data_IF_142004346397
#
_entry.id   IF_142004346397
#
_cell.length_a   1.000
_cell.length_b   1.000
_cell.length_c   1.000
_cell.angle_alpha   90.00
_cell.angle_beta   90.00
_cell.angle_gamma   90.00
#
_symmetry.space_group_name_H-M   'P 1'
#
loop_
_entity.id
_entity.type
_entity.pdbx_description
1 polymer ?
#
# COMPACT_ATOMS: atom_id res chain seq x y z
N UNK A 1 14.94 -22.10 -1.56
CA UNK A 1 13.18 -21.41 -1.23
C UNK A 1 13.38 -20.94 0.36
N UNK A 2 13.63 -22.40 1.62
CA UNK A 2 13.38 -21.75 2.70
C UNK A 2 13.98 -20.31 3.28
N UNK A 3 15.15 -20.30 2.39
CA UNK A 3 16.15 -18.35 3.04
C UNK A 3 15.37 -17.53 2.42
N UNK A 4 14.61 -17.61 1.08
CA UNK A 4 13.83 -16.53 0.15
C UNK A 4 12.60 -16.50 1.18
N UNK A 5 11.96 -17.33 1.72
CA UNK A 5 10.98 -17.09 2.79
C UNK A 5 11.49 -16.38 3.94
N UNK A 6 11.83 -16.63 4.64
CA UNK A 6 12.52 -16.15 5.85
C UNK A 6 13.59 -14.58 5.66
N UNK A 7 13.36 -14.43 4.99
CA UNK A 7 14.49 -13.16 4.27
C UNK A 7 13.38 -11.68 5.35
N UNK A 8 14.91 -11.16 6.33
CA UNK A 8 13.76 -10.38 6.91
C UNK A 8 13.79 -8.75 6.20
N UNK A 9 14.96 -8.35 5.18
CA UNK A 9 14.21 -7.41 4.19
C UNK A 9 14.98 -7.60 2.83
N UNK A 10 14.56 -6.83 1.91
CA UNK A 10 14.54 -6.73 0.98
C UNK A 10 15.29 -7.29 0.24
N UNK A 11 16.76 -6.73 0.50
CA UNK A 11 18.29 -7.02 0.26
C UNK A 11 18.75 -8.34 0.53
N UNK A 12 18.54 -9.22 1.53
CA UNK A 12 18.79 -10.17 2.12
C UNK A 12 17.42 -11.34 0.99
N UNK A 13 16.27 -11.16 0.63
CA UNK A 13 15.51 -11.52 0.20
C UNK A 13 16.36 -11.77 -1.48
N UNK A 14 16.68 -10.77 -2.01
CA UNK A 14 17.09 -10.48 -3.67
C UNK A 14 18.78 -11.23 -3.42
N UNK A 15 19.30 -11.10 -2.54
CA UNK A 15 20.88 -12.05 -2.60
C UNK A 15 20.20 -13.66 -2.57
N UNK A 16 19.01 -14.12 -1.75
CA UNK A 16 18.57 -15.31 -1.55
C UNK A 16 17.97 -15.74 -3.12
N UNK A 17 17.79 -15.08 -3.91
CA UNK A 17 16.88 -15.48 -5.08
C UNK A 17 18.03 -15.38 -6.06
N UNK A 18 18.93 -14.96 -5.83
CA UNK A 18 20.12 -14.82 -7.05
C UNK A 18 21.08 -16.08 -6.85
N UNK A 19 21.01 -16.68 -5.47
CA UNK A 19 21.67 -17.84 -4.81
C UNK A 19 21.16 -18.84 -5.61
N UNK A 20 19.39 -18.74 -5.41
CA UNK A 20 18.66 -19.58 -6.25
C UNK A 20 18.55 -19.83 -7.70
N UNK A 21 18.38 -18.73 -8.26
CA UNK A 21 18.98 -18.75 -9.45
C UNK A 21 20.13 -19.26 -10.43
N UNK A 22 21.24 -18.86 -9.61
CA UNK A 22 22.73 -19.72 -9.49
C UNK A 22 23.07 -20.97 -9.49
N UNK A 23 21.73 -21.64 -9.07
CA UNK A 23 22.13 -23.12 -8.34
C UNK A 23 21.28 -24.11 -9.87
N UNK A 24 22.06 -25.55 -9.51
CA UNK A 24 21.98 -26.69 -10.33
C UNK A 24 20.81 -26.85 -10.54
N UNK A 25 19.91 -26.90 -9.33
CA UNK A 25 18.77 -27.04 -9.06
C UNK A 25 17.32 -26.37 -10.02
N UNK A 26 17.97 -25.03 -10.08
CA UNK A 26 17.16 -24.15 -11.02
C UNK A 26 17.50 -23.86 -12.25
N UNK A 27 18.34 -24.10 -12.79
CA UNK A 27 18.86 -24.41 -13.75
C UNK A 27 18.62 -25.70 -14.89
N UNK A 28 18.44 -26.83 -13.89
CA UNK A 28 18.45 -28.33 -14.29
C UNK A 28 17.44 -28.63 -14.84
N UNK A 29 16.07 -28.10 -14.46
CA UNK A 29 14.99 -27.88 -15.16
C UNK A 29 13.57 -27.25 -15.48
N UNK A 30 13.29 -26.91 -16.54
CA UNK A 30 12.68 -26.17 -16.87
C UNK A 30 11.42 -26.12 -16.58
N UNK A 31 10.92 -27.43 -16.07
CA UNK A 31 9.48 -26.67 -14.92
C UNK A 31 9.74 -26.17 -13.61
N UNK A 32 10.99 -26.36 -12.81
CA UNK A 32 11.26 -25.62 -11.85
C UNK A 32 11.29 -24.18 -11.89
N UNK A 33 11.69 -23.88 -13.39
CA UNK A 33 12.20 -22.35 -13.65
C UNK A 33 10.90 -22.05 -13.65
N UNK A 34 10.13 -22.43 -14.74
CA UNK A 34 8.78 -22.14 -15.17
C UNK A 34 7.87 -21.46 -13.57
N UNK A 35 7.98 -22.48 -13.09
CA UNK A 35 7.12 -22.66 -11.65
C UNK A 35 7.63 -21.83 -10.51
N UNK A 36 9.05 -21.44 -10.52
CA UNK A 36 9.43 -20.47 -9.32
C UNK A 36 9.18 -19.04 -9.99
N UNK A 37 9.55 -18.80 -11.55
CA UNK A 37 9.22 -17.12 -11.87
C UNK A 37 8.00 -16.97 -11.86
N UNK A 38 6.98 -17.93 -12.54
CA UNK A 38 5.51 -17.47 -12.65
C UNK A 38 5.09 -17.48 -11.41
N UNK A 39 5.04 -18.57 -10.54
CA UNK A 39 4.02 -18.54 -9.19
C UNK A 39 4.28 -18.07 -8.27
N UNK A 40 5.64 -18.57 -7.75
CA UNK A 40 7.03 -18.20 -6.84
C UNK A 40 7.05 -16.68 -6.43
N UNK A 41 7.91 -16.34 -6.67
CA UNK A 41 8.89 -14.86 -7.61
C UNK A 41 7.58 -13.98 -8.12
N UNK A 42 6.46 -14.60 -8.75
CA UNK A 42 5.19 -13.35 -8.70
C UNK A 42 4.50 -12.83 -8.02
N UNK A 43 4.36 -13.53 -6.88
CA UNK A 43 3.85 -13.55 -5.72
C UNK A 43 4.02 -13.40 -4.66
N UNK A 44 5.22 -12.95 -4.84
CA UNK A 44 7.10 -12.39 -3.45
C UNK A 44 6.69 -11.17 -2.70
N UNK A 45 5.90 -10.30 -2.88
CA UNK A 45 5.12 -9.00 -2.09
C UNK A 45 4.38 -9.38 -1.09
N UNK A 46 3.77 -10.35 -1.51
CA UNK A 46 2.45 -10.45 -0.63
C UNK A 46 2.73 -11.75 0.40
N UNK A 47 3.55 -13.14 0.29
CA UNK A 47 4.09 -13.75 1.42
C UNK A 47 4.79 -13.70 2.02
N UNK A 48 5.95 -13.08 1.62
CA UNK A 48 7.07 -12.83 2.16
C UNK A 48 7.35 -12.29 3.61
N UNK A 49 8.04 -12.44 4.12
CA UNK A 49 8.92 -11.77 5.32
C UNK A 49 9.16 -10.23 5.59
N UNK A 50 10.31 -10.19 4.22
CA UNK A 50 10.22 -8.98 3.94
C UNK A 50 9.65 -7.77 3.71
N UNK A 51 8.50 -8.50 3.40
CA UNK A 51 7.55 -7.32 2.84
C UNK A 51 6.02 -7.06 3.98
N UNK A 52 6.02 -7.92 4.82
CA UNK A 52 4.82 -7.98 6.03
C UNK A 52 5.08 -6.66 6.71
N UNK A 53 6.14 -6.17 6.84
CA UNK A 53 6.65 -4.59 7.86
C UNK A 53 5.71 -3.71 6.63
N UNK A 54 6.25 -3.61 5.85
CA UNK A 54 5.64 -2.36 4.80
C UNK A 54 4.41 -2.41 4.30
N UNK A 55 4.03 -3.43 4.01
CA UNK A 55 2.46 -3.72 4.40
C UNK A 55 1.36 -3.62 4.96
N UNK A 56 2.15 -4.25 6.41
CA UNK A 56 1.14 -3.53 7.70
C UNK A 56 1.36 -1.98 8.09
N UNK A 57 2.07 -1.48 7.76
CA UNK A 57 2.64 -0.17 7.70
C UNK A 57 1.48 0.56 6.85
N UNK A 58 1.76 -0.19 5.57
CA UNK A 58 0.56 0.70 4.45
C UNK A 58 -0.75 0.05 4.46
N UNK A 59 -1.53 -1.03 5.19
CA UNK A 59 -2.81 -0.99 5.48
C UNK A 59 -2.99 -0.14 6.90
N UNK A 60 -2.03 -0.05 7.84
CA UNK A 60 -2.62 0.95 8.51
C UNK A 60 -2.79 2.00 8.55
N UNK A 61 -1.46 2.51 7.80
CA UNK A 61 -1.98 3.94 7.70
C UNK A 61 -3.08 4.47 6.75
N UNK A 62 -3.16 3.42 5.47
CA UNK A 62 -4.43 3.46 4.73
C UNK A 62 -5.99 3.67 5.38
N UNK A 63 -5.89 2.61 6.35
CA UNK A 63 -6.65 2.70 7.34
C UNK A 63 -7.20 3.99 8.23
N UNK A 64 -6.33 4.24 8.75
CA UNK A 64 -5.88 6.08 9.93
C UNK A 64 -6.45 6.87 8.91
N UNK A 65 -6.07 6.79 7.56
CA UNK A 65 -6.31 8.14 6.67
C UNK A 65 -7.45 8.15 6.16
N UNK A 66 -8.45 6.69 5.56
CA UNK A 66 -9.54 6.48 5.72
C UNK A 66 -10.42 7.02 6.98
N UNK A 67 -10.22 6.70 7.71
CA UNK A 67 -11.02 6.64 8.91
C UNK A 67 -10.91 8.15 9.33
N UNK A 68 -10.38 8.94 8.82
CA UNK A 68 -9.92 10.60 9.64
C UNK A 68 -10.61 10.99 9.17
N UNK A 69 -10.04 10.83 7.47
CA UNK A 69 -11.08 11.31 6.26
C UNK A 69 -12.52 11.54 6.49
N UNK A 70 -13.18 9.66 7.23
CA UNK A 70 -14.52 9.70 7.23
C UNK A 70 -14.85 10.51 8.41
N UNK A 71 -14.40 10.51 9.83
CA UNK A 71 -14.50 11.42 10.66
C UNK A 71 -14.59 12.95 10.43
N UNK A 72 -13.43 13.69 9.57
CA UNK A 72 -13.92 14.81 9.09
C UNK A 72 -15.32 14.72 8.35
N UNK A 73 -15.47 14.35 7.66
CA UNK A 73 -16.85 14.38 6.07
C UNK A 73 -18.29 14.14 7.98
N UNK A 74 -17.87 13.09 8.45
CA UNK A 74 -19.20 12.75 9.13
C UNK A 74 -19.22 14.03 10.16
N UNK A 75 -18.61 14.46 10.50
CA UNK A 75 -18.43 15.99 11.80
C UNK A 75 -18.29 17.33 11.39
N UNK A 76 -17.69 17.36 10.55
CA UNK A 76 -17.28 18.43 9.55
C UNK A 76 -18.46 19.08 9.09
N UNK A 77 -18.85 18.29 7.92
CA UNK A 77 -19.33 18.78 6.41
C UNK A 77 -21.18 17.91 6.66
N UNK A 78 -20.58 16.54 6.87
CA UNK A 78 -22.41 16.38 7.27
C UNK A 78 -23.28 16.96 8.11
N UNK A 79 -23.12 18.09 9.13
CA UNK A 79 -24.12 18.72 10.19
C UNK A 79 -24.33 20.46 9.03
N UNK A 80 -23.26 20.37 8.90
CA UNK A 80 -23.02 21.74 7.85
C UNK A 80 -24.10 21.95 6.37
N UNK A 81 -24.86 20.75 6.31
CA UNK A 81 -25.42 20.52 4.63
C UNK A 81 -26.51 20.57 4.66
N UNK A 82 -27.46 21.50 4.20
CA UNK A 82 -28.82 21.54 3.86
C UNK A 82 -29.33 20.70 3.27
N UNK A 83 -28.35 20.06 2.43
CA UNK A 83 -29.13 19.05 1.25
C UNK A 83 -28.75 17.79 2.01
N UNK A 84 -29.42 16.74 2.08
CA UNK A 84 -29.40 15.39 2.56
C UNK A 84 -29.30 14.26 1.44
N UNK A 85 -29.59 14.81 0.23
CA UNK A 85 -29.77 13.90 -0.47
C UNK A 85 -28.32 12.90 -0.97
N UNK A 86 -28.56 11.97 -2.04
CA UNK A 86 -27.05 11.19 -2.05
C UNK A 86 -26.23 12.43 -3.36
N UNK A 87 -27.44 13.07 -4.07
CA UNK A 87 -26.93 14.12 -5.06
C UNK A 87 -25.91 15.00 -4.32
N UNK A 88 -26.70 15.85 -3.09
CA UNK A 88 -26.18 17.10 -2.34
C UNK A 88 -24.94 16.58 -1.41
N UNK A 89 -24.94 15.45 -1.12
CA UNK A 89 -23.25 14.54 -0.29
C UNK A 89 -22.61 14.95 -1.71
N UNK A 90 -22.76 14.44 -2.55
CA UNK A 90 -21.94 14.13 -3.62
C UNK A 90 -21.16 15.60 -4.24
N UNK A 91 -22.09 16.34 -3.97
CA UNK A 91 -21.52 17.62 -4.19
C UNK A 91 -20.90 18.47 -3.41
N UNK A 92 -21.07 17.89 -1.94
CA UNK A 92 -20.52 18.47 -1.20
C UNK A 92 -19.09 18.08 -1.03
N UNK A 93 -18.95 16.90 -1.14
CA UNK A 93 -17.77 16.23 -1.51
C UNK A 93 -16.79 16.47 -2.35
N UNK A 94 -17.29 16.82 -3.56
CA UNK A 94 -17.04 17.45 -4.65
C UNK A 94 -16.10 18.30 -4.77
N UNK A 95 -16.79 19.74 -4.40
CA UNK A 95 -16.89 20.86 -4.15
C UNK A 95 -16.68 21.66 -2.81
N UNK A 96 -16.27 20.99 -1.91
CA UNK A 96 -16.36 21.36 -0.36
C UNK A 96 -14.76 20.48 0.27
N UNK A 97 -15.35 19.02 0.55
CA UNK A 97 -14.02 18.46 1.39
C UNK A 97 -12.84 18.03 -0.07
N UNK A 98 -13.22 18.02 -1.28
CA UNK A 98 -11.31 17.35 -1.67
C UNK A 98 -10.72 18.23 -1.88
N UNK A 99 -11.28 19.80 -2.35
CA UNK A 99 -10.90 20.71 -2.77
C UNK A 99 -9.90 21.34 -1.18
N UNK A 100 -10.85 21.56 0.06
CA UNK A 100 -10.66 21.72 0.81
C UNK A 100 -9.28 21.11 1.72
N UNK A 101 -9.25 19.62 1.59
CA UNK A 101 -8.67 18.72 1.88
C UNK A 101 -7.16 18.65 0.93
N UNK A 102 -7.26 19.38 -0.13
CA UNK A 102 -6.32 19.56 -0.93
C UNK A 102 -5.19 20.33 -0.14
N UNK A 103 -6.07 21.57 -0.13
CA UNK A 103 -5.28 23.32 0.66
C UNK A 103 -4.62 22.42 2.01
N UNK A 104 -5.39 22.03 2.62
CA UNK A 104 -4.66 21.33 3.82
C UNK A 104 -3.68 20.65 3.86
N UNK A 105 -3.16 20.01 2.43
CA UNK A 105 -2.32 18.74 2.64
C UNK A 105 -0.98 20.01 1.93
N UNK A 106 -1.37 21.19 1.07
CA UNK A 106 -0.15 21.63 0.61
C UNK A 106 0.41 22.76 2.06
N UNK A 107 -0.81 23.46 2.58
CA UNK A 107 -0.14 24.19 3.89
C UNK A 107 0.45 23.23 4.82
N UNK A 108 0.15 22.23 5.19
CA UNK A 108 1.23 21.33 6.14
C UNK A 108 2.50 21.01 5.01
N UNK A 109 2.62 21.02 3.77
CA UNK A 109 3.77 20.93 3.31
C UNK A 109 4.62 22.11 3.71
N UNK A 110 4.44 23.06 3.08
CA UNK A 110 4.58 23.98 3.06
C UNK A 110 5.57 24.66 4.38
N UNK A 111 4.67 24.52 5.40
CA UNK A 111 5.19 24.69 6.52
C UNK A 111 6.30 23.49 7.72
N UNK A 112 6.18 22.90 6.89
CA UNK A 112 7.21 21.32 6.98
C UNK A 112 8.59 22.06 5.91
N UNK A 113 8.44 23.12 5.17
CA UNK A 113 9.81 23.28 4.23
C UNK A 113 10.09 24.67 4.45
N UNK A 114 9.69 25.06 5.76
CA UNK A 114 10.19 26.72 6.15
C UNK A 114 10.96 26.39 7.35
#
# INVERSE_FOLDING_TARGET
MQQIARARNVQSYRKSVESLQKSKLYNGDPNITEYCEKVWLNCSEHCLQAFRVQQAVNIVNTINGIEAKKKVFKYGYLPSSLERSVFGIAVMIVESLVPQSYQDYCDIKLQISS
#
